data_IF_727501970564
#
_entry.id   IF_727501970564
#
_cell.length_a   1.000
_cell.length_b   1.000
_cell.length_c   1.000
_cell.angle_alpha   90.00
_cell.angle_beta   90.00
_cell.angle_gamma   90.00
#
_symmetry.space_group_name_H-M   'P 1'
#
loop_
_entity.id
_entity.type
_entity.pdbx_description
1 polymer ?
#
# COMPACT_ATOMS: atom_id res chain seq x y z
N UNK A 1 14.75 20.78 79.69
CA UNK A 1 14.83 20.99 79.07
C UNK A 1 14.89 20.07 77.70
N UNK A 2 13.80 19.59 76.99
CA UNK A 2 13.92 18.83 75.85
C UNK A 2 13.68 19.27 74.57
N UNK A 3 14.58 19.60 73.36
CA UNK A 3 13.75 19.71 72.63
C UNK A 3 13.81 18.76 71.25
N UNK A 4 12.46 18.96 70.73
CA UNK A 4 12.26 17.96 69.76
C UNK A 4 12.66 17.85 68.82
N UNK A 5 13.17 17.51 67.93
CA UNK A 5 13.30 17.77 66.28
C UNK A 5 12.38 16.77 65.45
N UNK A 6 11.81 18.01 64.56
CA UNK A 6 10.66 17.12 64.04
C UNK A 6 11.20 17.61 62.56
N UNK A 7 11.58 16.02 61.79
CA UNK A 7 11.92 15.44 60.61
C UNK A 7 10.63 15.53 59.94
N UNK A 8 10.85 16.83 59.12
CA UNK A 8 9.74 16.59 58.26
C UNK A 8 10.73 16.05 56.97
N UNK A 9 9.70 15.02 56.74
CA UNK A 9 9.84 13.46 55.47
C UNK A 9 8.67 13.68 54.23
N UNK A 10 10.02 14.75 53.27
CA UNK A 10 8.77 15.49 52.23
C UNK A 10 9.12 14.35 50.89
N UNK A 11 7.98 13.38 51.17
CA UNK A 11 7.37 11.87 49.81
C UNK A 11 7.38 13.18 48.37
N UNK A 12 8.52 13.07 48.09
CA UNK A 12 8.67 13.56 46.25
C UNK A 12 7.90 12.56 45.93
N UNK A 13 6.45 12.76 45.33
CA UNK A 13 5.28 11.25 44.30
C UNK A 13 6.03 12.04 42.88
N UNK A 14 6.80 11.39 42.58
CA UNK A 14 7.45 11.42 40.87
C UNK A 14 6.07 10.61 40.48
N UNK A 15 4.87 11.41 40.23
CA UNK A 15 3.67 11.35 39.10
C UNK A 15 4.51 11.28 37.59
N UNK A 16 5.07 9.91 37.01
CA UNK A 16 5.24 9.35 36.00
C UNK A 16 3.71 9.56 35.04
N UNK A 17 3.79 10.39 34.56
CA UNK A 17 2.79 10.89 33.20
C UNK A 17 3.27 9.92 32.19
N UNK A 18 2.79 8.74 32.60
CA UNK A 18 2.35 7.63 30.91
C UNK A 18 1.51 8.14 30.35
N UNK A 19 1.49 9.67 29.05
CA UNK A 19 1.48 9.63 28.17
C UNK A 19 0.80 7.64 27.40
N UNK A 20 -0.79 8.08 27.34
CA UNK A 20 -1.68 6.65 27.43
C UNK A 20 -1.36 7.16 25.30
N UNK A 21 -0.79 5.98 24.78
CA UNK A 21 -0.59 5.68 23.78
C UNK A 21 -1.98 6.53 22.61
N UNK A 22 -2.39 7.11 21.59
CA UNK A 22 -3.21 7.35 21.30
C UNK A 22 -3.30 6.46 19.73
N UNK A 23 -4.17 5.75 19.76
CA UNK A 23 -4.46 4.76 18.68
C UNK A 23 -6.02 5.42 17.37
N UNK A 24 -5.19 5.18 16.00
CA UNK A 24 -6.09 6.23 15.47
C UNK A 24 -6.14 4.77 13.99
N UNK A 25 -7.24 4.57 14.27
CA UNK A 25 -7.37 3.92 12.68
C UNK A 25 -7.64 5.03 11.46
N UNK A 26 -6.77 3.97 10.41
CA UNK A 26 -7.23 4.81 9.07
C UNK A 26 -8.64 4.44 8.35
N UNK A 27 -9.43 5.43 7.92
CA UNK A 27 -10.55 5.18 7.13
C UNK A 27 -10.18 3.68 6.61
N UNK A 28 -11.60 2.75 6.92
CA UNK A 28 -11.66 1.72 6.28
C UNK A 28 -10.34 0.66 6.89
N UNK A 29 -9.54 1.17 7.49
CA UNK A 29 -8.61 0.55 7.81
C UNK A 29 -8.86 -1.03 8.68
N UNK A 30 -9.95 -1.36 9.32
CA UNK A 30 -10.49 -2.76 9.52
C UNK A 30 -10.71 -3.28 8.60
N UNK A 31 -10.94 -3.10 7.48
CA UNK A 31 -11.24 -4.16 6.49
C UNK A 31 -12.46 -4.93 6.37
N UNK A 32 -13.34 -3.76 6.69
CA UNK A 32 -14.71 -4.45 7.02
C UNK A 32 -15.90 -4.34 5.91
N UNK A 33 -15.44 -3.36 5.27
CA UNK A 33 -16.24 -2.57 4.22
C UNK A 33 -15.79 -2.62 3.16
N UNK A 34 -16.17 -3.45 2.08
CA UNK A 34 -16.48 -3.00 0.60
C UNK A 34 -17.59 -3.25 -0.51
N UNK A 35 -17.27 -2.08 -1.17
CA UNK A 35 -17.83 -1.89 -2.85
C UNK A 35 -16.72 -2.95 -3.70
N UNK A 36 -17.90 -3.66 -4.13
CA UNK A 36 -17.94 -4.86 -5.09
C UNK A 36 -18.56 -3.99 -6.54
N UNK A 37 -17.44 -4.14 -7.81
CA UNK A 37 -17.85 -3.51 -8.62
C UNK A 37 -17.72 -4.98 -9.80
N UNK A 38 -19.12 -5.26 -10.71
CA UNK A 38 -19.06 -6.12 -11.39
C UNK A 38 -18.83 -5.81 -12.46
N UNK A 39 -17.59 -6.07 -13.36
CA UNK A 39 -17.09 -5.94 -14.77
C UNK A 39 -17.38 -6.56 -15.92
N UNK A 40 -17.86 -6.05 -16.46
CA UNK A 40 -18.45 -7.70 -18.03
C UNK A 40 -16.87 -7.49 -18.42
N UNK A 41 -16.22 -8.40 -19.02
CA UNK A 41 -15.21 -8.28 -19.94
C UNK A 41 -15.74 -8.23 -20.98
N UNK A 42 -15.08 -7.82 -22.57
CA UNK A 42 -15.38 -7.82 -24.10
C UNK A 42 -15.67 -9.33 -23.88
N UNK A 43 -16.15 -9.71 -24.93
CA UNK A 43 -16.75 -11.01 -25.53
C UNK A 43 -15.72 -11.87 -26.15
N UNK A 44 -14.55 -10.99 -26.76
CA UNK A 44 -13.30 -11.76 -27.12
C UNK A 44 -12.12 -12.14 -26.22
N UNK A 45 -12.43 -12.10 -25.04
CA UNK A 45 -12.34 -12.24 -23.64
C UNK A 45 -12.61 -13.55 -23.36
N UNK A 46 -13.71 -13.77 -23.37
CA UNK A 46 -14.92 -14.55 -23.22
C UNK A 46 -16.10 -14.03 -22.68
N UNK A 47 -16.11 -13.04 -22.56
CA UNK A 47 -17.20 -12.39 -22.25
C UNK A 47 -18.04 -12.58 -20.76
N UNK A 48 -16.54 -12.82 -19.55
CA UNK A 48 -16.99 -13.24 -18.23
C UNK A 48 -17.05 -11.78 -17.42
N UNK A 49 -18.38 -11.98 -16.28
CA UNK A 49 -18.17 -10.92 -15.49
C UNK A 49 -17.32 -11.26 -14.15
N UNK A 50 -16.46 -10.07 -13.85
CA UNK A 50 -15.89 -10.30 -12.71
C UNK A 50 -15.79 -9.57 -12.05
N UNK A 51 -15.67 -10.28 -10.18
CA UNK A 51 -16.16 -9.13 -9.18
C UNK A 51 -14.97 -8.55 -9.07
N UNK A 52 -15.18 -7.06 -8.87
CA UNK A 52 -13.61 -6.35 -8.89
C UNK A 52 -13.84 -5.44 -7.18
N UNK A 53 -13.19 -5.59 -6.81
CA UNK A 53 -13.05 -5.57 -4.83
C UNK A 53 -12.33 -3.50 -4.69
N UNK A 54 -13.15 -3.14 -4.07
CA UNK A 54 -12.86 -1.75 -3.33
C UNK A 54 -13.09 -1.75 -2.55
N UNK A 55 -11.92 -0.74 -1.25
CA UNK A 55 -12.34 -1.10 0.27
C UNK A 55 -12.83 0.66 0.18
N UNK A 56 -14.26 0.50 0.77
CA UNK A 56 -14.88 1.83 0.12
C UNK A 56 -15.84 1.70 1.04
N UNK A 57 -17.12 2.34 1.35
CA UNK A 57 -18.44 1.71 1.61
C UNK A 57 -19.07 0.73 1.13
N UNK A 58 -19.34 0.00 1.79
CA UNK A 58 -20.07 -1.21 1.77
C UNK A 58 -21.62 -1.15 0.18
N UNK A 59 -21.19 -1.10 -1.47
CA UNK A 59 -22.07 -0.85 -1.98
C UNK A 59 -21.92 -1.86 -3.34
N UNK A 60 -22.77 -2.41 -4.15
CA UNK A 60 -22.78 -3.16 -5.34
C UNK A 60 -22.94 -2.40 -6.37
N UNK A 61 -21.92 -2.37 -7.80
CA UNK A 61 -22.27 -1.97 -9.01
C UNK A 61 -21.95 -2.65 -10.13
N UNK A 62 -23.05 -2.71 -10.67
CA UNK A 62 -23.31 -3.46 -11.55
C UNK A 62 -23.31 -2.81 -13.14
N UNK A 63 -21.87 -2.51 -13.57
CA UNK A 63 -21.54 -1.30 -14.78
C UNK A 63 -20.05 -1.01 -14.92
N UNK A 64 -19.70 -1.21 -16.42
CA UNK A 64 -18.15 -0.88 -16.80
C UNK A 64 -18.23 0.77 -16.80
N UNK A 65 -18.63 1.43 -15.56
CA UNK A 65 -17.94 2.80 -15.55
C UNK A 65 -16.71 2.96 -14.80
N UNK A 66 -16.23 4.27 -14.76
CA UNK A 66 -15.20 4.68 -13.91
C UNK A 66 -15.18 4.52 -12.64
N UNK A 67 -14.57 4.26 -11.74
CA UNK A 67 -15.07 4.29 -10.00
C UNK A 67 -14.35 5.65 -9.66
N UNK A 68 -15.29 6.25 -8.80
CA UNK A 68 -15.09 8.12 -8.26
C UNK A 68 -13.83 7.42 -7.10
N UNK A 69 -13.12 7.33 -6.91
CA UNK A 69 -11.60 7.05 -6.00
C UNK A 69 -11.46 7.68 -5.33
N UNK A 70 -11.72 7.91 -3.69
CA UNK A 70 -12.10 9.25 -3.25
C UNK A 70 -13.39 9.99 -2.42
N UNK A 71 -14.30 9.23 -3.31
CA UNK A 71 -15.45 9.99 -3.01
C UNK A 71 -16.40 9.62 -2.02
N UNK A 72 -16.25 8.61 -1.26
CA UNK A 72 -16.36 8.19 -0.06
C UNK A 72 -15.55 7.98 1.20
N UNK A 73 -14.23 9.09 0.76
CA UNK A 73 -13.69 9.42 1.95
C UNK A 73 -12.96 7.74 2.36
N UNK A 74 -12.78 6.98 1.43
CA UNK A 74 -11.49 6.05 1.40
C UNK A 74 -10.29 6.49 0.92
N UNK A 75 -9.34 6.31 1.75
CA UNK A 75 -7.98 6.66 1.28
C UNK A 75 -7.69 5.19 0.68
N UNK A 76 -7.82 4.53 -0.16
CA UNK A 76 -7.27 3.28 -0.19
C UNK A 76 -7.50 3.03 -1.72
N UNK A 77 -6.50 2.66 -2.52
CA UNK A 77 -6.25 2.10 -3.80
C UNK A 77 -6.40 0.67 -3.94
N UNK A 78 -6.47 -0.06 -4.76
CA UNK A 78 -5.73 -1.85 -5.05
C UNK A 78 -5.17 -2.04 -5.60
N UNK A 79 -3.99 -2.74 -6.10
CA UNK A 79 -4.12 -3.04 -7.81
C UNK A 79 -4.80 -4.17 -8.48
N UNK A 80 -6.44 -3.99 -7.69
CA UNK A 80 -7.75 -4.56 -8.64
C UNK A 80 -7.74 -3.66 -9.91
N UNK A 81 -7.51 -3.80 -11.32
CA UNK A 81 -7.69 -2.83 -12.09
C UNK A 81 -9.12 -3.16 -13.23
N UNK A 82 -10.12 -2.54 -13.50
CA UNK A 82 -10.45 -1.94 -14.85
C UNK A 82 -9.47 -1.08 -15.79
N UNK A 83 -9.53 -2.06 -16.63
CA UNK A 83 -8.25 -1.65 -18.17
C UNK A 83 -9.27 -1.22 -19.42
N UNK A 84 -8.87 -0.47 -20.07
CA UNK A 84 -9.84 -0.62 -21.42
C UNK A 84 -9.23 -0.15 -22.04
N UNK A 85 -8.49 -0.99 -23.37
CA UNK A 85 -7.50 -0.70 -24.19
C UNK A 85 -8.33 -1.36 -25.89
N UNK A 86 -8.06 -0.49 -26.77
CA UNK A 86 -8.31 -0.38 -28.05
C UNK A 86 -9.73 -1.10 -27.83
N UNK A 87 -10.54 -0.40 -27.00
CA UNK A 87 -12.23 -1.03 -26.99
C UNK A 87 -12.07 -2.19 -26.41
N UNK A 88 -10.92 -3.03 -25.66
CA UNK A 88 -11.55 -4.26 -25.18
C UNK A 88 -11.50 -4.02 -23.27
N UNK A 89 -12.14 -4.63 -22.97
CA UNK A 89 -11.93 -4.25 -21.38
C UNK A 89 -12.20 -5.68 -20.60
N UNK A 90 -11.17 -5.56 -19.66
CA UNK A 90 -10.22 -6.79 -18.48
C UNK A 90 -10.42 -6.54 -17.40
N UNK A 91 -10.91 -7.08 -16.51
CA UNK A 91 -10.76 -6.72 -14.98
C UNK A 91 -9.54 -7.99 -14.81
N UNK A 92 -8.49 -7.35 -13.91
CA UNK A 92 -7.63 -8.01 -13.17
C UNK A 92 -8.26 -8.09 -11.46
N UNK A 93 -7.91 -8.96 -10.81
CA UNK A 93 -8.31 -9.25 -9.75
C UNK A 93 -7.18 -9.85 -8.71
N UNK A 94 -6.44 -9.12 -7.49
CA UNK A 94 -5.82 -9.47 -6.84
C UNK A 94 -5.42 -9.16 -5.67
N UNK A 95 -6.80 -8.63 -5.47
CA UNK A 95 -7.39 -8.10 -3.76
C UNK A 95 -8.73 -9.00 -3.50
N UNK A 96 -8.44 -9.25 -2.39
CA UNK A 96 -10.25 -9.97 -2.22
C UNK A 96 -10.16 -9.74 -0.93
N UNK A 97 -11.73 -9.71 0.01
CA UNK A 97 -12.08 -9.50 1.05
C UNK A 97 -12.07 -10.88 1.45
N UNK A 98 -11.52 -11.40 2.60
CA UNK A 98 -11.86 -12.86 2.88
C UNK A 98 -12.29 -13.05 4.31
N UNK A 99 -12.78 -13.74 5.00
CA UNK A 99 -13.65 -14.11 6.06
C UNK A 99 -12.56 -13.90 7.28
N UNK A 100 -12.34 -12.88 8.67
CA UNK A 100 -12.15 -12.74 9.55
C UNK A 100 -12.66 -12.85 10.52
N UNK A 101 -13.61 -13.93 11.78
CA UNK A 101 -14.39 -14.15 12.55
C UNK A 101 -15.74 -13.72 12.35
N UNK A 102 -15.74 -12.36 12.73
CA UNK A 102 -17.77 -12.04 12.64
C UNK A 102 -17.11 -10.65 11.27
N UNK A 103 -16.36 -10.31 11.21
CA UNK A 103 -15.82 -9.26 10.03
C UNK A 103 -15.13 -10.19 8.74
N UNK A 104 -14.19 -9.27 8.04
CA UNK A 104 -13.38 -9.60 6.95
C UNK A 104 -11.73 -9.17 6.99
N UNK A 105 -10.99 -9.33 6.22
CA UNK A 105 -9.79 -9.18 5.87
C UNK A 105 -9.44 -8.87 4.69
N UNK A 106 -8.64 -7.85 4.71
CA UNK A 106 -7.52 -8.00 2.94
C UNK A 106 -7.05 -9.01 1.93
N UNK A 107 -7.04 -9.69 1.76
CA UNK A 107 -6.36 -11.07 1.07
C UNK A 107 -5.55 -10.31 -0.35
N UNK A 108 -4.37 -10.41 -0.06
CA UNK A 108 -3.46 -9.97 -1.36
C UNK A 108 -2.64 -11.05 -1.83
N UNK A 109 -2.84 -11.35 -2.92
CA UNK A 109 -2.19 -12.03 -3.48
C UNK A 109 -1.20 -12.07 -4.84
N UNK A 110 -0.09 -12.47 -4.95
CA UNK A 110 0.92 -12.62 -6.58
C UNK A 110 -0.38 -13.47 -7.50
N UNK A 111 -0.47 -13.27 -8.47
CA UNK A 111 -0.96 -14.54 -9.58
C UNK A 111 -0.66 -14.00 -11.09
N UNK A 112 -0.25 -15.10 -11.52
CA UNK A 112 0.16 -15.06 -12.98
C UNK A 112 -1.75 -14.98 -13.68
N UNK A 113 -1.77 -13.79 -14.05
CA UNK A 113 -2.71 -13.50 -14.82
C UNK A 113 -2.69 -13.80 -16.16
N UNK A 114 -3.54 -14.35 -16.58
CA UNK A 114 -3.95 -15.31 -18.26
C UNK A 114 -5.00 -14.44 -19.07
N UNK A 115 -4.52 -14.00 -20.38
CA UNK A 115 -5.49 -13.51 -21.33
C UNK A 115 -5.43 -14.45 -22.32
N UNK A 116 -6.46 -15.11 -22.67
CA UNK A 116 -6.69 -16.03 -23.89
C UNK A 116 -7.74 -15.86 -24.74
N UNK A 117 -7.07 -14.64 -25.91
CA UNK A 117 -8.07 -14.55 -27.32
C UNK A 117 -7.27 -14.67 -28.14
N UNK A 118 -8.68 -15.48 -29.18
CA UNK A 118 -7.82 -16.07 -31.04
C UNK A 118 -7.08 -16.28 -30.67
N UNK A 119 -5.92 -16.85 -31.00
CA UNK A 119 -4.56 -17.02 -30.96
C UNK A 119 -3.71 -16.36 -30.14
N UNK A 120 -4.30 -15.67 -29.27
CA UNK A 120 -3.17 -14.61 -28.31
C UNK A 120 -3.26 -15.68 -26.82
N UNK A 121 -2.04 -15.55 -26.28
CA UNK A 121 -1.82 -15.97 -24.51
C UNK A 121 -1.22 -15.00 -23.87
N UNK A 122 -1.67 -14.23 -23.74
CA UNK A 122 -1.20 -13.40 -22.94
C UNK A 122 -1.16 -13.60 -21.15
N UNK A 123 0.16 -13.21 -20.56
CA UNK A 123 0.52 -13.48 -19.30
C UNK A 123 0.97 -12.20 -18.39
N UNK A 124 0.16 -11.88 -17.51
CA UNK A 124 1.01 -10.57 -16.63
C UNK A 124 1.13 -11.26 -15.31
N UNK A 125 2.04 -10.93 -14.21
CA UNK A 125 2.32 -11.39 -13.62
C UNK A 125 1.28 -9.57 -12.67
N UNK A 126 0.64 -10.00 -11.80
CA UNK A 126 -0.27 -9.11 -10.63
C UNK A 126 0.25 -9.60 -9.63
N UNK A 127 0.83 -8.71 -8.79
CA UNK A 127 1.16 -8.45 -7.31
C UNK A 127 -0.10 -7.92 -6.10
N UNK A 128 -0.48 -8.67 -5.44
CA UNK A 128 -1.94 -8.02 -4.87
C UNK A 128 -1.09 -6.78 -3.93
N UNK A 129 -1.64 -5.78 -4.04
CA UNK A 129 -1.50 -4.54 -2.86
C UNK A 129 -2.52 -3.56 -2.99
N UNK A 130 -2.45 -3.11 -1.67
CA UNK A 130 -3.22 -2.02 -1.52
C UNK A 130 -2.29 -0.90 -1.17
N UNK A 131 -2.46 0.10 -1.31
CA UNK A 131 -1.93 1.92 -0.91
C UNK A 131 -2.64 2.92 -0.66
N UNK A 132 -2.30 3.81 0.09
CA UNK A 132 -3.20 5.21 0.20
C UNK A 132 -3.20 5.98 -1.26
N UNK A 133 -3.97 6.29 -1.84
CA UNK A 133 -3.74 6.84 -2.84
C UNK A 133 -4.72 6.47 -4.28
N UNK A 134 -5.29 6.48 -5.53
CA UNK A 134 -5.85 6.70 -6.31
C UNK A 134 -5.57 5.82 -7.39
N UNK A 135 -6.35 4.71 -7.91
CA UNK A 135 -6.21 4.08 -9.35
C UNK A 135 -6.60 5.10 -10.48
N UNK A 136 -5.97 5.26 -11.62
CA UNK A 136 -6.78 5.76 -12.54
C UNK A 136 -7.62 4.88 -13.03
N UNK A 137 -9.45 5.27 -13.20
CA UNK A 137 -9.80 4.04 -13.88
C UNK A 137 -11.28 4.47 -14.83
N UNK A 138 -10.94 4.01 -15.78
CA UNK A 138 -10.17 2.34 -16.38
C UNK A 138 -8.62 2.81 -16.42
N UNK A 139 -8.06 1.63 -16.33
CA UNK A 139 -6.61 2.06 -16.87
C UNK A 139 -6.09 1.82 -17.80
N UNK A 140 -5.68 2.78 -18.74
CA UNK A 140 -5.51 3.04 -19.86
C UNK A 140 -4.14 2.26 -20.70
N UNK A 141 -3.88 2.08 -21.75
CA UNK A 141 -3.19 1.42 -22.40
C UNK A 141 -1.09 1.69 -21.36
N UNK A 142 -1.09 3.33 -21.33
CA UNK A 142 0.38 3.34 -20.73
C UNK A 142 0.13 2.85 -19.14
N UNK A 143 -0.79 3.11 -18.40
CA UNK A 143 -0.92 2.08 -17.14
C UNK A 143 -0.78 0.88 -17.28
N UNK A 144 -0.89 0.26 -18.11
CA UNK A 144 -1.11 -1.00 -18.55
C UNK A 144 0.55 -1.96 -18.45
N UNK A 145 0.65 -1.25 -19.17
CA UNK A 145 2.78 -1.27 -20.01
C UNK A 145 3.34 -0.82 -18.57
N UNK A 146 3.11 0.13 -17.33
CA UNK A 146 3.61 0.82 -16.29
C UNK A 146 2.83 1.43 -15.34
N UNK A 147 2.28 0.07 -14.55
CA UNK A 147 1.62 0.32 -13.36
C UNK A 147 1.72 1.52 -12.53
N UNK A 148 3.22 1.95 -12.49
CA UNK A 148 2.63 2.83 -11.52
C UNK A 148 2.15 4.27 -11.90
N UNK A 149 2.46 4.72 -12.87
CA UNK A 149 1.51 6.06 -13.83
C UNK A 149 0.22 5.83 -14.19
N UNK A 150 -0.10 4.37 -13.53
CA UNK A 150 -1.86 4.77 -13.15
C UNK A 150 -2.05 5.17 -11.88
N UNK A 151 -1.44 5.08 -10.69
CA UNK A 151 -1.35 5.28 -9.56
C UNK A 151 -1.06 6.70 -9.23
N UNK A 152 -1.92 7.45 -8.97
CA UNK A 152 -1.57 8.62 -8.02
C UNK A 152 -1.77 8.76 -6.75
N UNK A 153 -0.39 8.70 -5.76
CA UNK A 153 0.01 7.53 -4.68
C UNK A 153 0.13 8.60 -3.40
N UNK A 154 -0.50 8.63 -2.46
CA UNK A 154 -0.69 8.94 -1.01
C UNK A 154 -1.82 10.13 -1.29
N UNK A 155 -1.79 10.83 -0.17
CA UNK A 155 -3.13 11.49 0.46
C UNK A 155 -2.84 12.76 1.11
N UNK A 156 -3.31 13.41 1.78
CA UNK A 156 -3.10 14.66 2.32
C UNK A 156 -3.14 14.19 3.54
N UNK A 157 -2.06 14.48 4.71
CA UNK A 157 -1.90 13.98 5.81
C UNK A 157 -0.60 14.63 6.75
N UNK A 158 -0.82 15.56 7.77
CA UNK A 158 -0.38 16.26 8.77
C UNK A 158 0.15 16.33 9.99
N UNK A 159 -0.55 14.82 10.41
CA UNK A 159 0.34 14.17 11.72
C UNK A 159 1.51 13.66 12.03
N UNK A 160 2.06 13.30 13.06
CA UNK A 160 3.04 12.76 13.21
C UNK A 160 3.37 11.68 13.79
N UNK A 161 2.77 10.08 13.66
CA UNK A 161 2.67 9.32 14.24
C UNK A 161 3.82 7.88 14.40
N UNK A 162 4.17 7.69 16.04
CA UNK A 162 5.60 7.03 15.99
C UNK A 162 5.56 5.84 15.65
N UNK A 163 3.92 5.29 14.88
CA UNK A 163 4.31 3.92 14.17
C UNK A 163 3.02 3.42 13.68
N UNK A 164 3.22 2.95 12.15
CA UNK A 164 2.14 2.04 11.59
C UNK A 164 1.41 1.00 12.79
N UNK A 165 0.68 0.59 12.78
CA UNK A 165 0.17 -0.80 13.41
C UNK A 165 -0.84 -1.17 12.62
N UNK A 166 -0.54 -2.84 12.37
CA UNK A 166 -1.64 -3.79 11.77
C UNK A 166 -1.60 -5.32 11.82
N UNK A 167 -2.79 -6.04 11.98
CA UNK A 167 -2.77 -7.11 12.06
C UNK A 167 -2.20 -7.96 10.85
N UNK A 168 -1.56 -9.27 10.28
CA UNK A 168 -1.22 -9.92 9.43
C UNK A 168 -0.47 -10.97 9.41
N UNK A 169 -1.00 -11.59 8.27
CA UNK A 169 -0.28 -13.41 8.10
C UNK A 169 0.20 -13.44 6.86
N UNK A 170 0.73 -14.38 6.91
CA UNK A 170 1.60 -14.60 5.19
C UNK A 170 2.01 -15.83 4.81
N UNK A 171 1.81 -16.06 3.88
CA UNK A 171 2.47 -17.46 2.67
C UNK A 171 3.34 -16.34 1.50
N UNK A 172 4.33 -17.06 1.97
CA UNK A 172 5.66 -16.05 1.32
C UNK A 172 6.43 -17.57 0.68
N UNK A 173 6.58 -17.73 -0.51
CA UNK A 173 7.21 -18.74 -1.43
C UNK A 173 8.56 -18.81 -0.98
N UNK A 174 9.42 -19.64 -0.64
CA UNK A 174 10.61 -19.68 -0.47
C UNK A 174 11.56 -20.36 -1.60
N UNK A 175 11.30 -20.42 -2.47
CA UNK A 175 12.12 -20.51 -3.97
C UNK A 175 13.34 -19.68 -4.28
N UNK A 176 14.56 -20.07 -4.74
CA UNK A 176 15.63 -19.23 -5.10
C UNK A 176 15.05 -18.76 -6.50
N UNK A 177 13.95 -18.27 -7.22
CA UNK A 177 13.48 -17.97 -8.37
C UNK A 177 12.44 -17.48 -8.26
N UNK A 178 12.09 -16.13 -8.54
CA UNK A 178 10.56 -15.69 -9.55
C UNK A 178 10.30 -15.75 -10.81
N UNK A 179 9.16 -15.33 -11.08
CA UNK A 179 8.25 -15.27 -12.52
C UNK A 179 7.85 -13.64 -12.83
N UNK A 180 9.04 -13.50 -14.31
CA UNK A 180 8.61 -12.21 -15.00
C UNK A 180 7.39 -12.85 -15.95
N UNK A 181 6.16 -11.55 -15.97
CA UNK A 181 5.63 -11.69 -16.99
C UNK A 181 4.79 -10.36 -17.22
N UNK A 182 5.34 -9.49 -18.26
CA UNK A 182 5.11 -8.33 -18.66
C UNK A 182 3.34 -8.04 -19.67
N UNK A 183 2.88 -9.05 -19.71
CA UNK A 183 1.51 -8.98 -20.33
C UNK A 183 2.27 -9.79 -21.86
N UNK A 184 2.88 -10.27 -22.16
CA UNK A 184 3.33 -11.26 -23.19
C UNK A 184 3.03 -12.44 -23.52
N UNK A 185 3.29 -12.99 -24.54
CA UNK A 185 3.36 -15.03 -24.40
C UNK A 185 4.83 -14.96 -23.76
N UNK A 186 5.32 -14.57 -23.56
CA UNK A 186 6.98 -14.90 -22.79
C UNK A 186 6.48 -15.17 -21.01
N UNK A 187 6.62 -15.79 -20.50
CA UNK A 187 7.07 -16.06 -19.33
C UNK A 187 8.64 -16.32 -18.86
N UNK A 188 9.42 -15.61 -18.10
CA UNK A 188 10.75 -15.55 -17.60
C UNK A 188 11.21 -15.85 -16.59
N UNK A 189 12.34 -16.63 -15.93
CA UNK A 189 12.59 -17.35 -14.57
C UNK A 189 13.94 -15.83 -13.71
N UNK A 190 13.43 -15.12 -13.06
CA UNK A 190 14.51 -14.65 -12.38
C UNK A 190 15.09 -15.13 -11.02
N UNK A 191 16.60 -15.28 -11.08
CA UNK A 191 17.19 -15.39 -9.95
C UNK A 191 16.29 -14.22 -8.08
N UNK A 192 16.45 -14.69 -7.11
CA UNK A 192 16.34 -13.93 -6.13
C UNK A 192 15.14 -14.33 -5.11
N UNK A 193 14.49 -14.02 -4.17
CA UNK A 193 13.66 -14.12 -3.22
C UNK A 193 13.06 -12.84 -3.36
N UNK A 194 11.31 -13.16 -3.38
CA UNK A 194 10.59 -12.49 -2.79
C UNK A 194 10.13 -11.95 -1.74
N UNK A 195 9.04 -11.63 -1.40
CA UNK A 195 8.85 -10.68 0.13
C UNK A 195 7.63 -10.18 0.53
N UNK A 196 6.67 -10.68 1.06
CA UNK A 196 5.64 -9.25 1.57
C UNK A 196 6.52 -7.99 1.81
N UNK A 197 5.85 -7.17 1.36
CA UNK A 197 6.19 -5.57 1.79
C UNK A 197 5.26 -4.60 2.30
N UNK A 198 5.86 -3.92 3.30
CA UNK A 198 4.84 -2.73 4.23
C UNK A 198 5.42 -1.53 4.36
N UNK A 199 5.41 -0.68 3.83
CA UNK A 199 6.07 1.08 3.19
C UNK A 199 4.96 1.86 4.14
N UNK A 200 5.47 2.95 4.95
CA UNK A 200 4.86 3.85 5.17
C UNK A 200 5.75 4.84 5.18
N UNK A 201 5.81 6.17 3.75
CA UNK A 201 6.13 7.49 4.16
C UNK A 201 5.81 8.43 4.39
N UNK A 202 6.19 9.41 5.41
CA UNK A 202 5.59 10.69 5.12
C UNK A 202 6.13 11.69 4.72
N UNK A 203 5.72 12.80 3.78
CA UNK A 203 6.72 13.49 2.73
C UNK A 203 6.23 14.78 3.31
N UNK A 204 7.01 16.06 3.13
CA UNK A 204 6.68 17.25 2.55
C UNK A 204 6.97 17.13 1.27
N UNK A 205 6.09 17.75 0.64
CA UNK A 205 5.47 17.91 -0.74
C UNK A 205 5.23 19.27 -0.85
N UNK A 206 6.11 19.87 -2.28
CA UNK A 206 5.71 20.80 -3.11
C UNK A 206 5.43 20.83 -4.50
N UNK A 207 4.91 21.66 -5.57
CA UNK A 207 4.71 21.82 -6.83
C UNK A 207 5.69 23.05 -7.27
N UNK A 208 6.49 22.94 -8.09
CA UNK A 208 6.61 24.27 -8.52
C UNK A 208 6.20 24.64 -10.00
N UNK A 209 6.44 25.92 -10.39
CA UNK A 209 5.68 26.75 -11.57
C UNK A 209 5.49 25.80 -12.74
N UNK A 210 6.49 24.55 -13.20
CA UNK A 210 6.44 23.95 -14.23
C UNK A 210 5.58 22.57 -13.91
N UNK A 211 5.35 22.52 -12.80
CA UNK A 211 4.27 21.45 -13.16
C UNK A 211 5.30 20.06 -11.54
N UNK A 212 6.47 20.18 -11.74
CA UNK A 212 7.15 18.88 -11.27
C UNK A 212 6.73 18.98 -9.54
N UNK A 213 6.65 17.74 -8.80
CA UNK A 213 6.47 17.49 -7.54
C UNK A 213 7.67 17.05 -6.89
N UNK A 214 8.05 17.74 -6.14
CA UNK A 214 9.15 17.68 -4.93
C UNK A 214 8.77 17.54 -3.89
N UNK A 215 9.72 16.08 -2.96
CA UNK A 215 9.28 15.76 -1.41
C UNK A 215 10.88 15.73 -0.79
N UNK A 216 10.74 16.15 0.27
CA UNK A 216 11.30 15.39 1.57
C UNK A 216 10.37 14.79 2.42
N UNK A 217 11.62 13.24 2.80
CA UNK A 217 11.63 12.28 3.32
C UNK A 217 11.16 13.19 4.60
N UNK A 218 9.98 12.95 5.18
CA UNK A 218 9.76 13.22 7.39
C UNK A 218 9.96 12.00 8.07
N UNK A 219 9.26 10.98 7.31
CA UNK A 219 9.24 9.47 8.22
C UNK A 219 9.23 8.64 8.02
N UNK A 220 9.92 7.56 7.93
CA UNK A 220 9.86 6.30 6.73
C UNK A 220 9.68 5.21 7.97
N UNK A 221 8.72 3.73 7.46
CA UNK A 221 8.99 2.62 8.41
C UNK A 221 8.66 1.53 7.61
N UNK A 222 9.32 0.62 7.06
CA UNK A 222 9.27 -0.47 6.25
C UNK A 222 9.28 -1.61 7.10
N UNK A 223 8.43 -2.93 6.33
CA UNK A 223 8.97 -3.81 6.99
C UNK A 223 9.04 -4.86 5.56
N UNK A 224 9.95 -6.06 5.34
CA UNK A 224 10.04 -7.07 4.53
C UNK A 224 9.63 -8.25 5.14
N UNK A 225 8.38 -9.20 5.05
CA UNK A 225 8.09 -10.03 5.24
C UNK A 225 8.80 -11.38 3.99
N UNK A 226 10.04 -12.45 5.14
CA UNK A 226 10.66 -12.88 3.86
C UNK A 226 10.24 -14.12 4.03
N UNK A 227 9.80 -14.56 5.22
CA UNK A 227 9.28 -15.95 5.43
C UNK A 227 7.54 -16.13 5.87
N UNK A 228 7.03 -17.27 5.56
CA UNK A 228 5.53 -17.37 6.05
C UNK A 228 5.08 -17.30 7.35
N UNK A 229 4.24 -16.66 7.93
CA UNK A 229 3.75 -16.03 8.86
C UNK A 229 2.29 -16.96 9.50
N UNK A 230 2.47 -18.22 9.66
CA UNK A 230 0.74 -18.60 9.42
C UNK A 230 -0.47 -18.16 10.06
N UNK A 231 -0.16 -17.72 11.48
CA UNK A 231 -0.52 -17.34 12.50
C UNK A 231 -1.27 -15.68 12.43
N UNK A 232 -2.07 -15.51 13.03
CA UNK A 232 -2.04 -13.71 12.62
C UNK A 232 -1.31 -13.11 13.89
N UNK A 233 -0.62 -12.25 13.35
CA UNK A 233 0.29 -11.38 14.06
C UNK A 233 -0.63 -10.22 14.39
N UNK A 234 -1.75 -10.75 15.61
CA UNK A 234 -2.35 -8.96 16.14
C UNK A 234 -1.40 -7.62 16.49
N UNK A 235 -1.52 -6.39 16.10
CA UNK A 235 -0.95 -5.53 16.85
C UNK A 235 0.40 -5.06 16.42
N UNK A 236 1.03 -5.80 15.08
CA UNK A 236 2.09 -6.00 14.94
C UNK A 236 2.13 -4.12 14.45
N UNK A 237 3.71 -3.83 15.17
CA UNK A 237 3.94 -2.63 15.09
C UNK A 237 5.38 -1.94 13.82
N UNK A 238 5.20 -1.19 13.22
CA UNK A 238 6.68 -0.86 12.19
C UNK A 238 6.90 0.46 12.56
N UNK A 239 7.95 0.94 13.70
CA UNK A 239 7.92 2.36 13.78
C UNK A 239 8.61 2.91 12.82
N UNK A 240 8.25 4.40 13.24
CA UNK A 240 8.91 5.43 11.94
C UNK A 240 9.38 5.99 12.25
N UNK A 241 10.78 5.68 11.89
CA UNK A 241 11.73 6.69 11.72
C UNK A 241 11.88 7.94 11.23
N UNK A 242 12.37 9.03 11.90
CA UNK A 242 12.21 10.76 11.32
C UNK A 242 13.19 11.03 10.99
N UNK A 243 13.38 11.87 9.80
CA UNK A 243 15.04 12.08 9.07
C UNK A 243 15.68 11.61 8.46
N UNK A 244 16.77 11.02 8.25
CA UNK A 244 17.80 10.93 7.04
C UNK A 244 18.54 9.71 8.38
N UNK A 245 17.55 8.86 7.90
CA UNK A 245 17.88 7.19 8.15
C UNK A 245 19.12 6.50 8.02
N UNK A 246 19.83 7.37 6.85
CA UNK A 246 21.04 6.38 5.59
C UNK A 246 21.70 5.58 7.17
N UNK A 247 22.06 6.52 8.07
CA UNK A 247 23.27 6.56 8.94
C UNK A 247 23.13 5.55 10.34
N UNK A 248 21.62 4.79 9.87
CA UNK A 248 21.14 4.24 11.12
C UNK A 248 21.25 2.44 10.82
N UNK A 249 21.72 1.64 11.89
CA UNK A 249 22.56 0.87 11.58
C UNK A 249 21.27 -0.45 10.82
N UNK A 250 20.10 0.01 11.08
CA UNK A 250 18.67 -0.70 10.41
C UNK A 250 18.63 -0.58 9.27
N UNK A 251 19.55 0.52 8.65
CA UNK A 251 18.61 1.16 7.28
C UNK A 251 18.37 0.17 6.08
N UNK A 252 17.89 -0.16 5.25
CA UNK A 252 17.76 -1.00 4.09
C UNK A 252 17.66 -0.41 3.12
N UNK A 253 18.54 -0.81 1.66
CA UNK A 253 18.55 -0.28 0.33
C UNK A 253 17.55 0.29 -0.26
N UNK A 254 16.34 -0.60 -0.11
CA UNK A 254 14.73 -0.59 -0.32
C UNK A 254 14.26 0.75 0.29
N UNK A 255 15.08 1.51 1.26
CA UNK A 255 14.31 2.59 1.76
C UNK A 255 14.62 4.04 1.16
N UNK A 256 15.81 3.70 0.72
CA UNK A 256 16.28 4.96 -0.53
C UNK A 256 15.59 5.75 -0.81
N UNK A 257 16.21 7.26 -0.74
CA UNK A 257 15.18 8.02 -1.63
C UNK A 257 14.84 7.62 -2.97
N UNK A 258 13.69 7.97 -3.44
CA UNK A 258 13.50 7.55 -5.27
C UNK A 258 13.32 9.10 -5.58
N UNK A 259 13.17 9.34 -6.74
CA UNK A 259 12.84 10.36 -8.13
C UNK A 259 11.48 10.01 -8.51
N UNK A 260 11.31 9.11 -8.70
CA UNK A 260 10.58 8.07 -10.06
C UNK A 260 9.52 6.82 -9.64
N UNK A 261 9.66 6.33 -8.35
CA UNK A 261 8.91 5.40 -7.72
C UNK A 261 6.94 5.60 -7.49
N UNK A 262 7.46 6.93 -7.21
CA UNK A 262 5.38 7.16 -7.14
C UNK A 262 5.47 8.19 -7.82
N UNK A 263 4.24 8.24 -8.30
CA UNK A 263 2.99 9.31 -9.54
C UNK A 263 2.37 10.20 -8.39
N UNK A 264 2.06 11.23 -8.70
CA UNK A 264 1.30 11.68 -8.30
C UNK A 264 0.67 12.62 -9.26
N UNK A 265 -0.95 13.23 -9.02
CA UNK A 265 -1.39 14.33 -9.90
C UNK A 265 -1.15 15.54 -9.31
N UNK A 266 -0.59 16.30 -9.96
CA UNK A 266 0.20 18.04 -9.86
C UNK A 266 -0.92 18.62 -10.47
N UNK A 267 -1.04 19.98 -10.11
CA UNK A 267 -2.24 20.84 -10.00
C UNK A 267 -2.39 21.19 -11.60
N UNK A 268 -1.77 20.66 -13.14
CA UNK A 268 -2.09 20.66 -13.81
C UNK A 268 -3.08 19.86 -14.33
N UNK A 269 -3.25 18.40 -13.34
CA UNK A 269 -3.88 17.46 -14.11
C UNK A 269 -3.17 16.68 -14.47
N UNK A 270 -1.64 16.75 -14.69
CA UNK A 270 -0.88 15.54 -15.35
C UNK A 270 -0.74 14.75 -14.07
N UNK A 271 -0.22 13.22 -14.34
CA UNK A 271 0.88 12.39 -13.82
C UNK A 271 2.13 12.74 -14.00
N UNK A 272 3.06 13.20 -12.44
CA UNK A 272 4.26 13.25 -12.52
C UNK A 272 5.24 12.71 -11.63
N UNK A 273 6.20 11.99 -11.37
CA UNK A 273 6.86 11.57 -10.68
C UNK A 273 7.03 12.48 -9.12
N UNK A 274 7.13 11.86 -8.53
CA UNK A 274 7.19 12.28 -6.54
C UNK A 274 8.71 12.63 -6.51
N UNK A 275 9.61 13.39 -7.19
CA UNK A 275 10.87 13.54 -6.54
C UNK A 275 11.44 13.89 -5.19
N UNK A 276 11.74 12.59 -4.56
CA UNK A 276 12.57 12.86 -3.36
C UNK A 276 13.97 13.39 -3.10
N UNK A 277 13.93 14.69 -2.93
CA UNK A 277 15.37 15.14 -2.97
C UNK A 277 16.25 15.16 -1.79
N UNK A 278 15.49 14.88 -0.44
CA UNK A 278 16.10 14.44 1.27
C UNK A 278 15.38 14.27 1.48
N UNK A 279 16.21 14.35 3.52
CA UNK A 279 15.27 13.99 4.51
C UNK A 279 15.23 15.52 5.25
N UNK A 280 13.93 15.24 6.18
CA UNK A 280 13.76 17.05 6.71
C UNK A 280 13.17 16.50 8.15
N UNK A 281 13.39 16.22 8.78
CA UNK A 281 13.03 15.56 10.09
C UNK A 281 11.66 16.74 10.76
N UNK A 282 12.02 17.41 10.69
CA UNK A 282 11.22 18.92 11.24
C UNK A 282 10.07 19.23 10.38
N UNK A 283 10.34 18.60 9.38
CA UNK A 283 9.22 19.38 8.28
C UNK A 283 7.79 18.63 8.98
N UNK A 284 6.70 19.31 8.76
CA UNK A 284 5.30 19.17 8.72
C UNK A 284 4.97 18.18 7.44
N UNK A 285 4.51 16.74 7.11
CA UNK A 285 3.97 16.50 6.36
C UNK A 285 3.06 17.16 6.20
N UNK A 286 2.68 16.35 4.65
CA UNK A 286 1.84 17.44 3.36
C UNK A 286 1.67 15.67 2.91
N UNK A 287 2.05 14.79 3.08
CA UNK A 287 1.36 13.62 2.64
C UNK A 287 1.71 12.17 3.03
N UNK A 288 0.81 11.29 3.55
CA UNK A 288 0.88 10.08 3.71
C UNK A 288 1.06 9.16 2.41
N UNK A 289 2.20 8.02 2.53
CA UNK A 289 2.08 6.98 1.58
C UNK A 289 2.13 5.50 2.44
N UNK A 290 0.80 4.98 2.48
CA UNK A 290 1.39 3.67 2.65
C UNK A 290 0.66 2.57 1.80
N UNK A 291 1.86 1.57 1.34
CA UNK A 291 1.51 0.45 0.40
C UNK A 291 2.10 -0.95 1.38
N UNK A 292 1.23 -1.79 1.08
CA UNK A 292 0.84 -3.13 1.69
C UNK A 292 1.05 -4.10 0.45
N UNK A 293 1.91 -4.91 0.11
CA UNK A 293 1.72 -5.87 -1.34
C UNK A 293 2.20 -7.49 -0.47
N UNK A 294 1.69 -8.54 -1.64
CA UNK A 294 2.05 -9.73 -1.44
C UNK A 294 3.95 -9.82 -1.86
N UNK A 295 4.54 -8.74 -2.56
CA UNK A 295 5.39 -8.81 -2.93
C UNK A 295 6.19 -7.58 -3.19
N UNK A 296 7.68 -7.90 -3.43
CA UNK A 296 8.33 -6.59 -3.26
C UNK A 296 9.39 -5.98 -4.31
N UNK A 297 9.26 -6.68 -5.54
CA UNK A 297 9.95 -6.92 -6.55
C UNK A 297 9.05 -5.29 -7.31
N UNK A 298 10.04 -5.31 -8.89
CA UNK A 298 9.37 -4.21 -9.74
C UNK A 298 8.56 -4.93 -10.12
N UNK A 299 7.30 -3.81 -10.80
CA UNK A 299 5.91 -4.67 -11.82
C UNK A 299 6.39 -5.91 -12.59
N UNK A 300 5.17 -6.60 -12.63
CA UNK A 300 5.21 -7.83 -13.55
C UNK A 300 6.25 -9.07 -12.80
N UNK A 301 7.04 -8.93 -11.35
CA UNK A 301 7.95 -9.31 -11.31
C UNK A 301 7.72 -10.10 -9.91
N UNK A 302 7.91 -11.13 -9.95
CA UNK A 302 7.77 -11.81 -8.38
C UNK A 302 7.42 -13.51 -8.66
N UNK A 303 6.85 -13.52 -6.94
CA UNK A 303 6.60 -15.03 -6.65
C UNK A 303 5.13 -15.28 -6.77
N UNK A 304 4.36 -15.81 -8.03
CA UNK A 304 2.92 -16.59 -7.60
C UNK A 304 2.88 -17.15 -6.47
N UNK A 305 1.61 -17.28 -6.02
CA UNK A 305 0.99 -17.84 -4.56
C UNK A 305 1.93 -17.21 -3.42
N UNK A 306 2.55 -16.23 -3.49
CA UNK A 306 2.34 -15.87 -1.77
C UNK A 306 0.94 -14.50 -2.19
N UNK A 307 1.03 -14.66 -0.64
CA UNK A 307 -0.34 -14.08 0.02
C UNK A 307 0.09 -13.46 1.17
N UNK A 308 -0.42 -12.13 1.70
CA UNK A 308 -0.50 -11.23 2.72
C UNK A 308 -1.98 -11.43 3.15
N UNK A 309 -2.40 -11.52 3.89
CA UNK A 309 -4.10 -10.71 4.78
C UNK A 309 -3.61 -9.87 5.80
N UNK A 310 -3.89 -8.95 5.43
CA UNK A 310 -4.29 -7.49 6.40
C UNK A 310 -5.54 -7.49 7.18
N UNK A 311 -4.99 -6.60 7.90
CA UNK A 311 -6.31 -5.98 8.93
C UNK A 311 -5.93 -5.13 9.97
N UNK A 312 -6.96 -4.31 10.60
CA UNK A 312 -6.88 -3.92 11.67
C UNK A 312 -5.71 -2.34 11.17
N UNK A 313 -5.69 -1.80 9.99
CA UNK A 313 -4.41 -0.45 9.75
C UNK A 313 -4.77 0.60 10.52
N UNK A 314 -3.62 0.76 11.62
CA UNK A 314 -3.84 2.02 12.09
C UNK A 314 -2.72 3.02 12.61
N UNK A 315 -2.40 3.80 13.04
CA UNK A 315 -1.23 4.88 13.54
C UNK A 315 -1.27 4.68 14.69
N UNK A 316 -0.06 5.39 15.72
CA UNK A 316 0.30 5.26 17.20
C UNK A 316 0.80 6.34 16.65
N UNK A 317 0.23 7.39 17.91
CA UNK A 317 1.20 8.52 18.42
C UNK A 317 1.24 8.97 19.71
#
# INVERSE_FOLDING_TARGET
MRKYFFLFLTTILSLSLYSQERIEYLPYGKMDSWTVRYIKESFLLGGKTRALYVIAKTDTLRQNKPYPYGKNGSPWGTSNAYAKVCGVEKAAVSVTPERRGKGYCCRLETTLQTVKAVGIDLKALATGSIYTGRLLDPVTLEGVKVPMKAIDMGIPFTKRPIALMLDYKAVIQQGKSMVRATGSTKVTTVQGQDAGEIILFLQHRWEDADGNIFAYRVGTASERITKSVPDWKNGYRVPIRYGDITKTQNYKSWEKLSKDRFMARNSKGKMVPVQEIGYKADATPTHLILQISAGCQEAFTGCPGNVLWVDNIRLVY
#
